data_IF_401086120293
#
_entry.id   IF_401086120293
#
_cell.length_a   1.000
_cell.length_b   1.000
_cell.length_c   1.000
_cell.angle_alpha   90.00
_cell.angle_beta   90.00
_cell.angle_gamma   90.00
#
_symmetry.space_group_name_H-M   'P 1'
#
loop_
_entity.id
_entity.type
_entity.pdbx_description
1 polymer ?
#
# COMPACT_ATOMS: atom_id res chain seq x y z
N UNK A 1 -8.20 10.32 23.77
CA UNK A 1 -8.01 10.36 22.01
C UNK A 1 -6.97 9.26 21.29
N UNK A 2 -6.14 8.97 22.24
CA UNK A 2 -4.89 7.77 21.45
C UNK A 2 -5.48 6.98 21.30
N UNK A 3 -6.47 6.23 22.09
CA UNK A 3 -6.95 4.39 21.83
C UNK A 3 -7.83 4.55 20.84
N UNK A 4 -8.97 5.94 20.24
CA UNK A 4 -9.51 5.90 19.18
C UNK A 4 -8.98 5.66 18.04
N UNK A 5 -7.06 6.71 18.03
CA UNK A 5 -6.86 6.45 16.37
C UNK A 5 -6.18 5.28 16.32
N UNK A 6 -5.59 4.67 17.25
CA UNK A 6 -4.82 3.51 17.14
C UNK A 6 -6.08 2.68 16.57
N UNK A 7 -7.28 2.67 17.32
CA UNK A 7 -8.24 1.60 16.76
C UNK A 7 -9.01 2.02 14.92
N UNK A 8 -9.06 3.14 14.67
CA UNK A 8 -9.26 3.19 13.10
C UNK A 8 -7.73 3.03 12.58
N UNK A 9 -6.88 2.92 12.97
CA UNK A 9 -5.64 2.96 12.51
C UNK A 9 -5.66 0.89 12.40
N UNK A 10 -5.92 0.09 13.58
CA UNK A 10 -6.00 -1.03 13.18
C UNK A 10 -7.09 -1.53 12.90
N UNK A 11 -8.26 -0.70 12.37
CA UNK A 11 -9.11 -1.06 11.52
C UNK A 11 -8.82 -0.94 10.27
N UNK A 12 -8.10 -0.13 9.59
CA UNK A 12 -7.85 -0.08 8.63
C UNK A 12 -6.79 -0.97 8.20
N UNK A 13 -5.91 -1.19 9.10
CA UNK A 13 -4.59 -2.29 8.07
C UNK A 13 -5.69 -3.85 8.33
N UNK A 14 -6.61 -3.66 9.50
CA UNK A 14 -7.05 -5.29 8.92
C UNK A 14 -7.98 -5.48 8.21
N UNK A 15 -8.65 -4.62 7.81
CA UNK A 15 -9.55 -4.45 6.19
C UNK A 15 -8.96 -4.42 5.51
N UNK A 16 -7.96 -3.98 5.06
CA UNK A 16 -6.75 -4.13 3.90
C UNK A 16 -6.29 -5.52 3.65
N UNK A 17 -6.01 -5.92 4.86
CA UNK A 17 -5.55 -7.54 4.87
C UNK A 17 -6.41 -8.49 4.60
N UNK A 18 -7.85 -8.19 5.14
CA UNK A 18 -8.71 -9.28 4.72
C UNK A 18 -9.75 -8.95 3.55
N UNK A 19 -9.72 -7.80 3.12
CA UNK A 19 -9.92 -7.18 1.66
C UNK A 19 -9.09 -7.88 0.61
N UNK A 20 -8.16 -7.82 0.84
CA UNK A 20 -6.99 -8.60 -0.22
C UNK A 20 -7.53 -10.59 -0.30
N UNK A 21 -7.92 -10.77 1.03
CA UNK A 21 -7.93 -12.48 0.95
C UNK A 21 -9.41 -12.70 0.18
N UNK A 22 -10.50 -11.67 0.70
CA UNK A 22 -11.91 -11.73 0.23
C UNK A 22 -12.20 -11.72 -0.89
N UNK A 23 -11.59 -10.21 -1.81
CA UNK A 23 -11.68 -10.13 -3.23
C UNK A 23 -10.40 -9.90 -3.49
N UNK A 24 -9.41 -10.69 -4.35
CA UNK A 24 -8.09 -9.97 -4.46
C UNK A 24 -7.49 -9.48 -5.96
N UNK A 25 -8.83 -9.63 -6.77
CA UNK A 25 -9.43 -9.51 -7.90
C UNK A 25 -10.18 -7.83 -8.05
N UNK A 26 -10.41 -7.31 -6.60
CA UNK A 26 -11.12 -6.50 -7.08
C UNK A 26 -10.22 -4.87 -7.72
N UNK A 27 -11.06 -3.65 -7.98
CA UNK A 27 -10.40 -2.38 -8.09
C UNK A 27 -9.43 -2.08 -7.05
N UNK A 28 -8.41 -1.83 -7.29
CA UNK A 28 -7.23 -1.11 -6.17
C UNK A 28 -7.82 0.32 -5.28
N UNK A 29 -8.72 0.65 -6.44
CA UNK A 29 -9.46 2.21 -6.27
C UNK A 29 -10.63 1.42 -4.70
N UNK A 30 -10.72 0.82 -4.77
CA UNK A 30 -11.63 0.54 -3.33
C UNK A 30 -11.17 0.53 -2.07
N UNK A 31 -9.71 0.47 -1.99
CA UNK A 31 -8.99 0.56 -1.02
C UNK A 31 -7.78 1.84 -1.01
N UNK A 32 -7.36 2.26 -2.56
CA UNK A 32 -6.22 3.14 -2.17
C UNK A 32 -6.65 4.35 -2.88
N UNK A 33 -6.29 5.71 -2.97
CA UNK A 33 -6.33 6.72 -3.96
C UNK A 33 -5.55 6.45 -4.87
N UNK A 34 -5.58 7.56 -5.92
CA UNK A 34 -5.19 7.76 -7.48
C UNK A 34 -3.70 8.04 -6.77
N UNK A 35 -3.79 8.90 -6.09
CA UNK A 35 -2.00 9.28 -5.81
C UNK A 35 -1.25 8.17 -5.21
N UNK A 36 -1.71 7.04 -4.40
CA UNK A 36 -1.21 6.17 -3.28
C UNK A 36 -1.10 4.94 -4.68
N UNK A 37 -1.74 4.82 -5.23
CA UNK A 37 -1.29 3.92 -6.91
C UNK A 37 -0.80 4.30 -7.34
N UNK A 38 -0.22 5.67 -7.80
CA UNK A 38 0.82 6.66 -8.55
C UNK A 38 1.91 6.12 -8.00
N UNK A 39 2.28 6.80 -6.84
CA UNK A 39 3.60 6.18 -5.73
C UNK A 39 4.11 5.06 -6.06
N UNK A 40 2.73 4.02 -5.79
CA UNK A 40 3.13 2.84 -5.93
C UNK A 40 4.06 2.29 -7.01
N UNK A 41 3.25 2.49 -7.77
CA UNK A 41 3.78 2.45 -9.16
C UNK A 41 5.48 2.95 -9.21
N UNK A 42 5.38 4.22 -8.53
CA UNK A 42 6.82 4.44 -9.26
C UNK A 42 7.96 3.85 -8.18
N UNK A 43 7.07 3.78 -7.30
CA UNK A 43 8.29 3.23 -5.74
C UNK A 43 8.66 1.60 -6.26
N UNK A 44 7.54 0.96 -6.35
CA UNK A 44 8.28 -0.58 -6.62
C UNK A 44 7.74 -1.24 -7.72
N UNK A 45 8.95 -1.56 -8.56
CA UNK A 45 8.68 -2.18 -9.60
C UNK A 45 7.87 -3.67 -9.47
N UNK A 46 7.23 -4.18 -10.75
CA UNK A 46 6.11 -4.93 -11.07
C UNK A 46 7.12 -6.32 -11.03
N UNK A 47 8.74 -6.39 -11.35
CA UNK A 47 9.53 -7.22 -11.18
C UNK A 47 9.08 -7.98 -9.58
N UNK A 48 8.91 -9.17 -9.37
CA UNK A 48 8.27 -10.04 -8.52
C UNK A 48 6.73 -10.20 -8.11
N UNK A 49 5.83 -9.71 -8.48
CA UNK A 49 4.23 -9.73 -8.23
C UNK A 49 3.55 -10.67 -9.50
N UNK A 50 4.27 -11.37 -10.03
CA UNK A 50 4.15 -12.38 -11.16
C UNK A 50 3.24 -13.10 -10.75
N UNK A 51 2.38 -13.13 -9.57
CA UNK A 51 1.05 -14.53 -9.29
C UNK A 51 -0.22 -13.26 -9.16
N UNK A 52 0.14 -11.98 -8.80
CA UNK A 52 -0.74 -10.58 -8.98
C UNK A 52 -1.13 -10.40 -10.21
N UNK A 53 -2.59 -10.65 -10.92
CA UNK A 53 -2.75 -10.27 -11.92
C UNK A 53 -2.81 -8.35 -11.77
N UNK A 54 -2.30 -7.86 -12.67
CA UNK A 54 -1.86 -6.38 -13.02
C UNK A 54 -2.90 -5.48 -13.08
N UNK A 55 -3.10 -4.52 -12.00
CA UNK A 55 -4.02 -3.84 -11.96
C UNK A 55 -5.40 -4.22 -11.16
N UNK A 56 -5.20 -5.33 -10.10
CA UNK A 56 -6.08 -5.73 -9.13
C UNK A 56 -5.72 -5.31 -7.62
N UNK A 57 -6.09 -5.25 -6.79
CA UNK A 57 -6.38 -4.81 -5.29
C UNK A 57 -4.95 -5.74 -5.01
N UNK A 58 -4.65 -7.21 -4.92
CA UNK A 58 -4.11 -7.82 -4.62
C UNK A 58 -2.59 -7.25 -5.32
N UNK A 59 -2.37 -7.16 -6.79
CA UNK A 59 -0.84 -6.61 -7.10
C UNK A 59 -0.77 -5.14 -6.59
N UNK A 60 -2.02 -4.48 -6.30
CA UNK A 60 -0.99 -3.02 -5.68
C UNK A 60 -1.08 -3.34 -4.03
N UNK A 61 -1.77 -3.97 -2.93
CA UNK A 61 -1.41 -4.35 -1.72
C UNK A 61 -0.26 -5.30 -1.26
N UNK A 62 0.52 -6.05 -2.69
CA UNK A 62 1.50 -6.80 -2.39
C UNK A 62 2.54 -5.16 -2.57
N UNK A 63 2.47 -4.51 -3.40
CA UNK A 63 3.78 -3.27 -3.63
C UNK A 63 3.48 -2.64 -1.79
N UNK A 64 2.83 -2.65 -1.80
CA UNK A 64 2.41 -1.72 -0.07
C UNK A 64 2.92 -2.70 0.67
N UNK A 65 3.17 -3.86 0.46
CA UNK A 65 3.29 -5.19 1.77
C UNK A 65 4.78 -4.72 1.10
N UNK A 66 5.70 -5.04 -0.22
CA UNK A 66 6.67 -5.02 -0.31
C UNK A 66 7.70 -3.40 0.26
N UNK A 67 7.00 -2.25 -0.05
CA UNK A 67 7.15 -1.38 0.76
C UNK A 67 7.41 -1.54 2.31
N UNK A 68 6.92 -1.55 2.70
CA UNK A 68 6.65 -2.50 4.65
C UNK A 68 7.71 -3.61 4.90
N UNK A 69 8.43 -3.83 3.25
CA UNK A 69 9.80 -5.28 4.10
C UNK A 69 9.06 -6.63 3.36
N UNK A 70 8.12 -6.65 2.82
CA UNK A 70 7.75 -7.96 2.24
C UNK A 70 8.34 -8.26 1.25
N UNK A 71 8.67 -9.47 1.13
CA UNK A 71 10.14 -10.34 0.17
C UNK A 71 9.29 -10.74 -1.18
N UNK A 72 7.79 -10.94 -1.34
CA UNK A 72 7.61 -11.47 -2.42
C UNK A 72 7.74 -12.55 -2.90
N UNK A 73 8.32 -13.66 -2.54
CA UNK A 73 8.84 -14.55 -3.00
C UNK A 73 7.49 -16.04 -3.44
N UNK A 74 8.16 -17.05 -4.37
CA UNK A 74 7.42 -18.35 -4.86
C UNK A 74 6.95 -18.74 -3.61
N UNK A 75 6.97 -18.68 -2.36
CA UNK A 75 6.55 -19.83 -1.13
C UNK A 75 5.85 -18.45 0.02
N UNK A 76 5.91 -17.58 -0.18
CA UNK A 76 5.67 -16.67 0.86
C UNK A 76 4.22 -16.48 0.80
N UNK A 77 3.60 -16.61 2.47
CA UNK A 77 2.15 -16.28 2.41
C UNK A 77 1.93 -15.20 2.37
N UNK A 78 0.19 -14.80 1.83
CA UNK A 78 -0.19 -13.48 1.99
C UNK A 78 -0.03 -12.41 2.69
N UNK A 79 0.49 -11.44 2.70
CA UNK A 79 0.94 -9.89 2.97
C UNK A 79 -0.02 -10.49 4.76
N UNK A 80 0.41 -9.94 5.83
CA UNK A 80 0.03 -10.20 6.84
C UNK A 80 0.09 -8.60 7.33
N UNK A 81 -0.25 -8.32 8.58
CA UNK A 81 -0.92 -7.01 8.66
C UNK A 81 0.27 -6.10 9.48
N UNK A 82 1.20 -6.79 10.06
CA UNK A 82 2.47 -6.17 10.15
C UNK A 82 3.35 -5.36 8.89
N UNK A 83 3.43 -6.37 7.49
CA UNK A 83 3.97 -5.96 6.61
C UNK A 83 3.04 -4.40 5.71
N UNK A 84 1.97 -4.70 6.05
CA UNK A 84 1.00 -3.64 5.36
C UNK A 84 0.83 -2.56 6.45
N UNK A 85 0.49 -2.53 8.01
CA UNK A 85 1.13 -1.60 8.67
C UNK A 85 2.70 -0.48 8.14
N UNK A 86 3.50 -1.11 8.22
CA UNK A 86 4.75 -0.52 8.00
C UNK A 86 4.68 -0.08 6.65
N UNK A 87 3.98 -0.67 5.53
CA UNK A 87 3.83 -0.15 4.08
C UNK A 87 3.02 1.06 3.53
N UNK A 88 2.34 1.03 4.26
CA UNK A 88 0.75 2.63 4.81
C UNK A 88 1.61 3.70 5.60
N UNK A 89 2.63 3.11 6.61
CA UNK A 89 3.44 4.36 7.31
C UNK A 89 4.67 5.13 6.23
N UNK A 90 4.92 3.85 5.60
CA UNK A 90 5.96 4.39 4.49
C UNK A 90 5.35 4.54 3.50
N UNK A 91 4.29 4.69 2.91
CA UNK A 91 3.38 5.41 2.13
C UNK A 91 3.13 6.80 2.26
N UNK A 92 2.42 7.02 3.55
CA UNK A 92 2.37 8.43 4.00
C UNK A 92 3.22 9.20 3.94
N UNK A 93 4.28 9.05 4.45
CA UNK A 93 5.70 9.79 4.83
C UNK A 93 6.02 9.98 2.96
N UNK A 94 5.97 9.18 2.52
CA UNK A 94 6.20 9.65 1.16
C UNK A 94 5.42 10.38 0.28
N UNK A 95 4.22 10.20 0.58
CA UNK A 95 3.17 11.06 -0.15
C UNK A 95 3.01 12.38 0.18
N UNK A 96 2.92 12.99 1.71
CA UNK A 96 3.58 13.83 2.49
C UNK A 96 4.95 14.88 1.70
N UNK A 97 6.23 13.65 1.58
CA UNK A 97 6.93 13.92 1.21
C UNK A 97 7.31 14.47 -0.41
N UNK A 98 6.43 14.15 -1.39
CA UNK A 98 6.08 14.33 -2.38
C UNK A 98 5.31 15.64 -2.97
N UNK A 99 3.99 15.62 -1.72
CA UNK A 99 3.28 17.16 -1.79
C UNK A 99 4.14 18.09 -1.24
N UNK A 100 5.11 17.94 -0.47
CA UNK A 100 5.58 19.35 -0.06
C UNK A 100 6.73 19.83 -1.51
N UNK A 101 7.40 18.79 -2.12
CA UNK A 101 8.41 19.24 -2.87
C UNK A 101 7.89 19.30 -4.44
N UNK A 102 6.44 19.02 -4.19
CA UNK A 102 5.60 19.36 -5.65
C UNK A 102 5.30 21.27 -5.46
N UNK A 103 4.58 21.43 -4.02
CA UNK A 103 4.59 22.93 -3.50
C UNK A 103 6.10 23.64 -3.97
N UNK A 104 7.30 23.23 -3.30
CA UNK A 104 8.67 23.84 -3.69
C UNK A 104 8.77 24.20 -4.80
N UNK A 105 8.12 23.87 -5.89
CA UNK A 105 8.16 23.67 -7.26
C UNK A 105 7.74 24.88 -7.85
N UNK A 106 6.65 25.28 -7.58
CA UNK A 106 5.52 26.35 -8.18
C UNK A 106 6.04 27.91 -7.17
N UNK A 107 7.65 28.24 -6.66
CA UNK A 107 7.84 29.08 -6.59
C UNK A 107 9.34 29.85 -7.26
N UNK A 108 8.87 29.63 -8.79
CA UNK A 108 9.97 30.16 -9.23
C UNK A 108 9.23 30.46 -11.35
#
# INVERSE_FOLDING_TARGET
>A
NLMAVFCILSWRVLWLTMLNRTAPDASPKIALTDTEITLLDELISDAGNRRCRPGTLAFYLTKLARLGGYLARAGDPPPGNVVIWRGLSRLTDIELGAEIGAAGNVGN
#
